data_IF_983872104817
#
_entry.id   IF_983872104817
#
_cell.length_a   1.000
_cell.length_b   1.000
_cell.length_c   1.000
_cell.angle_alpha   90.00
_cell.angle_beta   90.00
_cell.angle_gamma   90.00
#
_symmetry.space_group_name_H-M   'P 1'
#
loop_
_entity.id
_entity.type
_entity.pdbx_description
1 polymer ?
#
# COMPACT_ATOMS: atom_id res chain seq x y z
N UNK A 1 -1.26 18.90 -1.56
CA UNK A 1 -1.59 17.77 -0.38
C UNK A 1 -1.09 16.93 -0.90
N UNK A 2 -0.35 16.10 -0.30
CA UNK A 2 1.02 15.27 -0.95
C UNK A 2 -0.06 14.08 -0.91
N UNK A 3 -0.05 13.98 -2.59
CA UNK A 3 -0.94 12.13 -2.79
C UNK A 3 -0.02 11.33 -2.33
N UNK A 4 -0.89 10.56 -1.38
CA UNK A 4 0.27 9.45 -0.81
C UNK A 4 -0.44 8.43 -1.75
N UNK A 5 0.53 8.19 -2.17
CA UNK A 5 0.84 7.24 -3.15
C UNK A 5 0.41 5.48 -2.99
N UNK A 6 -0.25 4.98 -2.42
CA UNK A 6 -0.64 3.36 -1.91
C UNK A 6 0.04 2.56 -2.99
N UNK A 7 0.94 1.91 -2.65
CA UNK A 7 1.54 0.86 -3.39
C UNK A 7 0.78 -0.59 -3.05
N UNK A 8 -0.32 -0.47 -2.62
CA UNK A 8 -0.77 -2.11 -1.86
C UNK A 8 -1.16 -2.30 -3.27
N UNK A 9 -1.75 -1.54 -4.63
CA UNK A 9 -2.00 -2.04 -5.81
C UNK A 9 -0.78 -2.58 -5.95
N UNK A 10 0.70 -2.42 -6.10
CA UNK A 10 1.78 -2.68 -6.89
C UNK A 10 2.26 -4.35 -6.32
N UNK A 11 1.83 -3.80 -4.87
CA UNK A 11 1.91 -5.41 -4.53
C UNK A 11 1.09 -6.61 -4.56
N UNK A 12 0.06 -6.04 -4.88
CA UNK A 12 -1.12 -7.33 -5.51
C UNK A 12 -0.67 -7.60 -7.04
N UNK A 13 -0.13 -6.70 -7.92
CA UNK A 13 0.21 -6.57 -9.38
C UNK A 13 1.85 -8.09 -8.91
N UNK A 14 2.45 -7.49 -8.30
CA UNK A 14 3.58 -8.68 -7.96
C UNK A 14 3.60 -9.57 -7.68
N UNK A 15 2.45 -9.90 -6.97
CA UNK A 15 2.02 -11.05 -5.94
C UNK A 15 1.70 -11.63 -7.60
N UNK A 16 0.50 -11.21 -8.64
CA UNK A 16 -0.34 -12.04 -9.81
C UNK A 16 1.24 -12.36 -10.61
N UNK A 17 1.81 -11.29 -10.59
CA UNK A 17 3.54 -11.86 -11.79
C UNK A 17 3.91 -13.11 -11.07
N UNK A 18 4.15 -13.19 -9.66
CA UNK A 18 4.80 -14.56 -9.20
C UNK A 18 4.28 -15.75 -9.19
N UNK A 19 3.06 -15.49 -8.57
CA UNK A 19 1.95 -16.70 -8.94
C UNK A 19 1.85 -16.96 -10.12
N UNK A 20 1.66 -16.67 -11.16
CA UNK A 20 1.15 -16.80 -12.52
C UNK A 20 -0.51 -16.38 -12.30
N UNK A 21 -1.21 -16.55 -11.63
CA UNK A 21 -2.36 -16.04 -11.54
C UNK A 21 -3.12 -14.87 -10.73
N UNK A 22 -4.24 -14.79 -11.44
CA UNK A 22 -4.67 -13.41 -11.05
C UNK A 22 -5.35 -13.33 -9.83
N UNK A 23 -4.99 -12.46 -8.92
CA UNK A 23 -4.63 -12.25 -7.75
C UNK A 23 -5.97 -11.16 -7.33
N UNK A 24 -7.06 -11.36 -6.77
CA UNK A 24 -8.05 -10.78 -6.39
C UNK A 24 -8.20 -9.94 -6.09
N UNK A 25 -8.70 -8.54 -5.38
CA UNK A 25 -8.81 -8.28 -4.48
C UNK A 25 -9.59 -8.67 -3.01
N UNK A 26 -10.50 -9.26 -3.72
CA UNK A 26 -11.63 -10.11 -2.87
C UNK A 26 -10.62 -11.35 -2.11
N UNK A 27 -9.90 -12.44 -2.54
CA UNK A 27 -8.91 -12.88 -2.11
C UNK A 27 -8.06 -12.08 -1.32
N UNK A 28 -7.14 -10.86 -1.20
CA UNK A 28 -6.36 -10.40 -0.56
C UNK A 28 -7.30 -10.25 0.87
N UNK A 29 -8.64 -9.40 0.58
CA UNK A 29 -9.43 -8.77 1.68
C UNK A 29 -10.22 -10.20 1.97
N UNK A 30 -10.47 -11.18 2.46
CA UNK A 30 -9.94 -12.16 2.90
C UNK A 30 -9.23 -12.92 3.33
N UNK A 31 -8.11 -13.20 3.23
CA UNK A 31 -6.89 -13.34 4.04
C UNK A 31 -6.48 -12.48 4.74
N UNK A 32 -6.51 -10.81 4.63
CA UNK A 32 -6.04 -9.75 5.45
C UNK A 32 -6.81 -9.21 6.34
N UNK A 33 -8.44 -10.01 6.63
CA UNK A 33 -9.60 -9.55 7.08
C UNK A 33 -9.67 -8.48 7.33
N UNK A 34 -9.95 -7.96 5.82
CA UNK A 34 -9.97 -6.29 6.01
C UNK A 34 -11.09 -6.18 4.67
N UNK A 35 -11.95 -5.16 5.02
CA UNK A 35 -13.74 -5.02 4.08
C UNK A 35 -12.56 -5.11 2.59
N UNK A 36 -13.76 -5.32 1.54
CA UNK A 36 -13.14 -5.15 0.26
C UNK A 36 -13.20 -4.06 -0.24
N UNK A 37 -14.25 -3.11 0.01
CA UNK A 37 -14.25 -1.70 -0.05
C UNK A 37 -13.26 -1.20 -0.31
N UNK A 38 -13.25 -1.41 1.43
CA UNK A 38 -12.01 -0.62 1.86
C UNK A 38 -10.53 -0.66 1.61
N UNK A 39 -10.22 -1.93 1.82
CA UNK A 39 -8.89 -2.39 0.33
C UNK A 39 -8.80 -1.86 -0.77
N UNK A 40 -10.07 -1.42 -2.01
CA UNK A 40 -9.59 -0.77 -2.77
C UNK A 40 -9.37 0.39 -2.40
N UNK A 41 -9.93 1.17 -1.75
CA UNK A 41 -9.60 2.42 -1.58
C UNK A 41 -8.39 2.69 -1.02
N UNK A 42 -7.82 1.75 -0.61
CA UNK A 42 -6.56 1.73 0.00
C UNK A 42 -5.61 1.72 -1.23
N UNK A 43 -5.98 0.22 -1.90
CA UNK A 43 -4.79 0.51 -3.21
C UNK A 43 -5.30 1.70 -4.28
N UNK A 44 -6.41 2.78 -4.72
CA UNK A 44 -6.65 3.65 -5.27
C UNK A 44 -6.13 5.12 -4.50
N UNK A 45 -5.53 4.60 -2.98
CA UNK A 45 -5.00 5.61 -2.23
C UNK A 45 -6.51 7.27 -2.49
N UNK A 46 -7.63 6.66 -2.11
CA UNK A 46 -9.33 7.32 -1.55
C UNK A 46 -9.34 7.01 -0.21
N UNK A 47 -8.56 7.25 1.01
CA UNK A 47 -8.55 6.74 2.33
C UNK A 47 -7.95 8.07 2.67
N UNK A 48 -8.40 8.53 3.89
CA UNK A 48 -8.06 9.65 4.69
C UNK A 48 -6.82 8.85 5.82
N UNK A 49 -7.71 7.97 6.41
CA UNK A 49 -6.75 7.01 7.14
C UNK A 49 -6.63 5.41 7.28
N UNK A 50 -5.59 4.81 7.60
CA UNK A 50 -5.60 3.57 7.67
C UNK A 50 -5.40 3.44 9.07
N UNK A 51 -6.04 2.00 9.49
CA UNK A 51 -6.06 1.50 11.10
C UNK A 51 -4.84 0.91 11.12
N UNK A 52 -3.40 1.60 12.28
CA UNK A 52 -2.24 0.46 12.34
C UNK A 52 -2.35 -1.23 12.31
N UNK A 53 -3.88 -1.74 12.44
CA UNK A 53 -4.09 -3.38 12.75
C UNK A 53 -3.95 -3.81 11.05
N UNK A 54 -4.49 -2.78 10.34
CA UNK A 54 -4.54 -2.92 8.58
C UNK A 54 -3.77 -2.82 8.09
N UNK A 55 -2.26 -2.20 7.97
CA UNK A 55 -1.32 -2.06 7.94
C UNK A 55 -0.59 -3.09 8.10
N UNK A 56 -0.78 -3.02 9.37
CA UNK A 56 0.35 -4.49 9.59
C UNK A 56 -0.36 -5.99 9.22
N UNK A 57 -1.73 -5.85 9.19
CA UNK A 57 -1.90 -7.21 8.24
C UNK A 57 -1.83 -7.66 7.09
N UNK A 58 -1.87 -5.73 5.63
CA UNK A 58 -1.49 -6.13 4.77
C UNK A 58 -0.22 -6.10 4.38
N UNK A 59 1.25 -6.25 5.51
CA UNK A 59 2.70 -5.94 5.38
C UNK A 59 2.90 -7.27 5.64
N UNK A 60 2.23 -8.44 6.54
CA UNK A 60 2.16 -9.45 6.97
C UNK A 60 2.16 -10.53 5.49
N UNK A 61 0.61 -10.14 5.06
CA UNK A 61 0.17 -11.41 4.04
C UNK A 61 1.18 -10.93 2.77
N UNK A 62 1.22 -9.89 2.70
CA UNK A 62 2.41 -9.78 1.51
C UNK A 62 4.23 -10.28 1.75
N UNK A 63 4.15 -9.83 2.77
CA UNK A 63 5.72 -10.60 3.17
C UNK A 63 5.96 -12.11 3.29
N UNK A 64 5.03 -12.43 3.90
CA UNK A 64 4.34 -14.33 3.90
C UNK A 64 4.43 -14.65 1.76
N UNK A 65 3.93 -14.18 1.16
CA UNK A 65 3.29 -14.23 -0.08
C UNK A 65 4.56 -14.48 -1.11
N UNK A 66 4.87 -12.95 -0.85
CA UNK A 66 6.52 -12.51 -1.84
C UNK A 66 7.32 -13.11 -1.36
N UNK A 67 7.96 -14.06 -0.26
CA UNK A 67 9.16 -13.93 0.74
C UNK A 67 10.23 -12.87 0.23
N UNK A 68 9.61 -11.59 0.82
CA UNK A 68 10.34 -10.92 0.99
C UNK A 68 10.36 -9.84 1.86
N UNK A 69 10.89 -9.17 2.98
CA UNK A 69 10.17 -7.84 3.76
C UNK A 69 9.58 -6.97 3.15
N UNK A 70 8.24 -6.76 3.70
CA UNK A 70 7.59 -5.54 3.47
C UNK A 70 7.41 -5.03 4.33
N UNK A 71 7.63 -3.48 4.33
CA UNK A 71 7.40 -2.61 5.78
C UNK A 71 6.17 -1.77 5.36
N UNK A 72 5.94 -0.96 6.01
CA UNK A 72 4.45 0.52 6.19
C UNK A 72 4.94 1.07 4.97
N UNK A 73 6.47 1.29 4.60
CA UNK A 73 7.06 2.24 3.98
C UNK A 73 6.49 1.88 2.20
N UNK A 74 6.55 0.56 2.41
CA UNK A 74 6.38 -0.04 1.07
C UNK A 74 5.05 -0.22 0.49
N UNK A 75 4.04 0.20 1.69
CA UNK A 75 2.75 0.03 1.66
C UNK A 75 1.93 1.57 1.05
N UNK A 76 2.78 2.75 2.10
CA UNK A 76 2.50 3.78 2.64
C UNK A 76 3.64 5.00 1.65
N UNK A 77 3.36 4.63 0.43
CA UNK A 77 4.46 5.72 -0.60
C UNK A 77 3.95 7.47 0.06
N UNK A 78 4.97 8.20 0.42
CA UNK A 78 4.93 9.56 0.24
C UNK A 78 5.15 10.16 -1.37
N UNK A 79 4.43 10.66 -2.22
CA UNK A 79 4.86 11.10 -3.45
C UNK A 79 6.27 12.57 -3.67
N UNK A 80 6.99 11.78 -3.94
CA UNK A 80 8.18 13.29 -3.43
C UNK A 80 8.30 14.14 -4.86
N UNK A 81 7.39 14.07 -5.56
CA UNK A 81 6.97 14.82 -6.39
C UNK A 81 5.83 16.34 -6.42
N UNK A 82 5.25 16.00 -4.74
CA UNK A 82 4.45 16.84 -4.41
C UNK A 82 5.49 18.24 -4.13
N UNK A 83 5.64 19.28 -5.25
CA UNK A 83 6.63 20.56 -5.32
C UNK A 83 7.16 21.10 -3.72
N UNK A 84 5.72 21.04 -2.66
CA UNK A 84 5.50 21.70 -1.42
C UNK A 84 6.68 21.06 -0.54
N UNK A 85 6.99 19.48 -0.66
CA UNK A 85 7.75 18.95 -0.11
C UNK A 85 9.39 19.17 -0.11
N UNK A 86 9.40 19.40 -1.39
CA UNK A 86 10.89 20.09 -1.82
C UNK A 86 11.03 21.76 -1.30
N UNK A 87 9.52 21.98 -1.46
CA UNK A 87 10.05 23.92 -0.79
C UNK A 87 9.82 23.94 0.42
N UNK A 88 9.45 23.16 1.42
CA UNK A 88 9.80 22.96 3.12
C UNK A 88 11.19 22.47 3.43
N UNK A 89 11.88 21.31 2.26
CA UNK A 89 12.97 20.82 2.44
C UNK A 89 13.99 22.17 2.05
N UNK A 90 13.58 22.39 1.05
CA UNK A 90 14.96 23.74 1.00
C UNK A 90 14.88 24.91 1.28
N UNK A 91 13.73 25.43 2.34
CA UNK A 91 13.93 26.53 3.14
C UNK A 91 14.04 25.94 4.82
N UNK A 92 14.44 24.68 4.68
CA UNK A 92 15.09 24.04 6.09
C UNK A 92 16.54 23.96 6.24
N UNK A 93 17.14 24.46 4.68
CA UNK A 93 18.49 24.52 4.65
C UNK A 93 19.16 26.02 4.56
#
# INVERSE_FOLDING_TARGET
MGKIKYKARMLRVELQQKEGQNVTIQEVSEAVGVDRFRLSRIEMGHIKAIKPEELVAICTFYTARLERFIDTNDVLGFDPNDQRALELASLAA
#
